data_IF_830791721892
#
_entry.id   IF_830791721892
#
_cell.length_a   1.000
_cell.length_b   1.000
_cell.length_c   1.000
_cell.angle_alpha   90.00
_cell.angle_beta   90.00
_cell.angle_gamma   90.00
#
_symmetry.space_group_name_H-M   'P 1'
#
loop_
_entity.id
_entity.type
_entity.pdbx_description
1 polymer ?
#
# COMPACT_ATOMS: atom_id res chain seq x y z
N UNK A 1 3.07 2.23 25.52
CA UNK A 1 3.46 3.56 26.15
C UNK A 1 2.38 4.82 25.95
N UNK A 2 2.02 5.15 26.79
CA UNK A 2 0.78 6.38 27.11
C UNK A 2 1.34 7.78 26.58
N UNK A 3 2.44 7.67 26.84
CA UNK A 3 2.97 8.67 26.49
C UNK A 3 3.02 9.38 25.17
N UNK A 4 3.01 8.96 24.13
CA UNK A 4 2.97 9.06 22.95
C UNK A 4 2.20 9.24 22.41
N UNK A 5 1.90 10.86 22.16
CA UNK A 5 0.23 11.10 21.48
C UNK A 5 0.21 11.21 19.87
N UNK A 6 1.51 11.01 19.09
CA UNK A 6 1.30 11.03 17.44
C UNK A 6 2.62 10.18 17.33
N UNK A 7 1.88 9.59 16.15
CA UNK A 7 3.31 8.30 15.41
C UNK A 7 2.62 9.21 14.00
N UNK A 8 3.88 9.59 12.93
CA UNK A 8 3.70 9.09 11.64
C UNK A 8 4.48 8.01 11.38
N UNK A 9 3.85 7.52 9.86
CA UNK A 9 4.38 6.65 9.10
C UNK A 9 4.77 7.04 7.83
N UNK A 10 5.46 6.58 7.64
CA UNK A 10 6.37 7.18 6.03
C UNK A 10 6.43 5.81 4.65
N UNK A 11 5.86 5.86 4.20
CA UNK A 11 5.76 5.20 2.71
C UNK A 11 6.30 5.58 1.99
N UNK A 12 7.59 5.19 0.94
CA UNK A 12 7.95 5.55 -0.24
C UNK A 12 8.24 4.55 -1.39
N UNK A 13 7.40 5.09 -2.86
CA UNK A 13 7.52 4.04 -3.70
C UNK A 13 6.60 2.65 -3.12
N UNK A 14 7.13 1.50 -3.39
CA UNK A 14 6.11 0.87 -3.34
C UNK A 14 5.76 0.29 -2.26
N UNK A 15 6.52 1.23 -0.69
CA UNK A 15 6.43 1.00 0.49
C UNK A 15 5.54 1.55 0.45
N UNK A 16 4.71 2.29 -0.45
CA UNK A 16 3.68 3.71 0.23
C UNK A 16 2.62 2.50 0.57
N UNK A 17 2.34 1.88 -0.13
CA UNK A 17 0.94 0.57 -0.23
C UNK A 17 0.96 -0.39 1.19
N UNK A 18 2.21 -0.37 1.49
CA UNK A 18 2.65 -1.40 2.75
C UNK A 18 2.32 -0.33 4.20
N UNK A 19 3.08 0.91 3.93
CA UNK A 19 2.45 1.67 4.81
C UNK A 19 1.03 1.81 5.33
N UNK A 20 0.13 2.19 4.48
CA UNK A 20 -1.33 2.38 4.64
C UNK A 20 -1.79 0.70 5.20
N UNK A 21 -1.45 -0.07 4.89
CA UNK A 21 -1.65 -1.36 5.85
C UNK A 21 -1.27 -1.31 6.88
N UNK A 22 0.22 -1.47 7.12
CA UNK A 22 0.48 -0.68 8.52
C UNK A 22 0.04 0.36 9.81
N UNK A 23 -1.23 1.27 8.65
CA UNK A 23 -1.21 2.52 9.68
C UNK A 23 -3.12 1.70 9.58
N UNK A 24 -3.36 0.91 9.20
CA UNK A 24 -4.96 0.53 9.45
C UNK A 24 -4.42 -0.82 10.67
N UNK A 25 -3.87 -1.73 10.38
CA UNK A 25 -3.44 -2.30 11.41
C UNK A 25 -3.49 -1.91 13.19
N UNK A 26 -2.36 -0.74 12.61
CA UNK A 26 -2.12 0.10 14.15
C UNK A 26 -3.69 0.66 14.50
N UNK A 27 -4.05 1.26 13.67
CA UNK A 27 -5.62 1.85 14.32
C UNK A 27 -6.52 0.54 15.12
N UNK A 28 -6.42 -0.58 14.60
CA UNK A 28 -7.37 -1.74 15.05
C UNK A 28 -7.18 -1.97 15.94
N UNK A 29 -5.44 -2.05 16.10
CA UNK A 29 -5.24 -2.74 17.90
C UNK A 29 -5.37 -1.72 19.02
N UNK A 30 -4.99 -0.37 18.51
CA UNK A 30 -5.43 1.09 19.55
C UNK A 30 -6.83 0.86 20.55
N UNK A 31 -8.01 0.37 19.57
CA UNK A 31 -9.47 0.90 20.14
C UNK A 31 -9.71 2.31 20.98
N UNK A 32 -9.03 3.06 20.66
CA UNK A 32 -9.42 4.28 21.05
C UNK A 32 -9.49 5.17 19.65
N UNK A 33 -10.36 6.73 20.16
CA UNK A 33 -10.53 7.43 18.93
C UNK A 33 -9.11 7.65 18.13
N UNK A 34 -8.81 7.71 16.66
CA UNK A 34 -7.65 8.76 16.40
C UNK A 34 -7.72 9.60 15.27
N UNK A 35 -7.44 10.95 15.26
CA UNK A 35 -7.17 11.43 14.49
C UNK A 35 -5.88 11.45 13.23
N UNK A 36 -6.47 11.02 12.00
CA UNK A 36 -5.64 10.75 11.06
C UNK A 36 -5.06 11.79 9.65
N UNK A 37 -4.24 12.56 9.46
CA UNK A 37 -4.03 13.38 8.29
C UNK A 37 -3.11 12.56 7.30
N UNK A 38 -3.21 13.07 6.37
CA UNK A 38 -2.38 12.44 5.18
C UNK A 38 -1.09 13.52 4.79
N UNK A 39 -0.17 12.94 3.85
CA UNK A 39 0.26 14.17 3.19
C UNK A 39 1.05 13.22 2.02
N UNK A 40 0.87 13.73 1.00
CA UNK A 40 1.40 13.46 -0.66
C UNK A 40 2.93 13.82 -0.80
N UNK A 41 4.04 13.27 -0.77
CA UNK A 41 5.41 14.01 -1.52
C UNK A 41 5.94 13.55 -2.47
N UNK A 42 7.28 13.74 -2.80
CA UNK A 42 7.92 13.16 -3.92
C UNK A 42 9.40 13.58 -3.50
N UNK A 43 9.99 12.27 -3.13
CA UNK A 43 11.67 12.06 -3.09
C UNK A 43 12.59 11.76 -4.03
N UNK A 44 13.61 13.17 -4.46
CA UNK A 44 14.38 12.48 -5.17
C UNK A 44 15.47 11.11 -5.05
N UNK A 45 15.17 10.26 -5.95
CA UNK A 45 15.90 9.36 -5.49
C UNK A 45 17.11 9.15 -6.86
N UNK A 46 18.67 9.38 -7.13
CA UNK A 46 19.93 9.42 -7.53
C UNK A 46 19.98 7.56 -7.91
N UNK A 47 19.69 7.12 -8.98
CA UNK A 47 19.78 5.83 -9.59
C UNK A 47 21.06 5.92 -10.15
N UNK A 48 22.34 4.70 -10.23
CA UNK A 48 23.41 4.69 -11.32
C UNK A 48 22.94 3.55 -12.07
N UNK A 49 22.85 3.23 -13.77
CA UNK A 49 22.69 2.08 -14.36
C UNK A 49 23.38 2.08 -15.37
N UNK A 50 23.94 0.97 -15.29
CA UNK A 50 25.11 0.09 -15.98
C UNK A 50 25.14 -0.31 -17.41
N UNK A 51 25.58 0.61 -18.39
CA UNK A 51 25.21 0.32 -19.65
C UNK A 51 24.99 -1.28 -20.11
N UNK A 52 24.43 -2.01 -20.78
CA UNK A 52 24.43 -3.54 -21.40
C UNK A 52 25.81 -3.15 -22.40
N UNK A 53 26.13 -2.22 -23.12
CA UNK A 53 27.39 -2.27 -24.10
C UNK A 53 28.58 -2.08 -23.31
N UNK A 54 29.50 -2.86 -23.26
CA UNK A 54 31.19 -2.75 -23.00
C UNK A 54 31.57 -1.30 -24.01
N UNK A 55 31.97 -0.41 -23.13
CA UNK A 55 33.10 0.61 -23.47
C UNK A 55 32.16 1.88 -23.05
N UNK A 56 30.82 1.58 -23.06
CA UNK A 56 30.11 3.02 -22.50
C UNK A 56 30.08 3.37 -21.34
N UNK A 57 29.61 4.63 -20.91
CA UNK A 57 29.83 5.13 -19.86
C UNK A 57 27.96 5.25 -18.76
N UNK A 58 28.54 4.85 -17.45
CA UNK A 58 27.53 4.87 -16.52
C UNK A 58 26.77 6.30 -16.61
N UNK A 59 25.59 5.21 -16.39
CA UNK A 59 24.00 6.61 -17.03
C UNK A 59 23.74 6.50 -15.45
N UNK A 60 23.73 8.25 -15.23
CA UNK A 60 23.03 8.89 -13.30
C UNK A 60 21.70 9.49 -13.82
N UNK A 61 20.79 9.04 -13.24
CA UNK A 61 19.33 9.02 -13.80
C UNK A 61 19.06 9.24 -12.33
N UNK A 62 18.04 10.43 -12.10
CA UNK A 62 17.45 11.21 -10.89
C UNK A 62 15.65 10.61 -11.26
N UNK A 63 15.31 10.05 -10.43
CA UNK A 63 13.73 9.33 -10.20
C UNK A 63 13.05 10.27 -9.22
N UNK A 64 11.48 10.93 -9.48
CA UNK A 64 10.98 11.50 -8.32
C UNK A 64 9.98 9.59 -7.96
N UNK A 65 10.37 9.93 -6.79
CA UNK A 65 9.18 8.54 -6.32
C UNK A 65 7.84 9.01 -5.18
N UNK A 66 7.08 8.78 -5.45
CA UNK A 66 6.21 9.03 -4.40
C UNK A 66 6.00 8.77 -2.82
N UNK A 67 5.96 9.29 -2.37
CA UNK A 67 6.15 9.18 -0.67
C UNK A 67 4.72 9.81 0.07
N UNK A 68 4.18 8.99 0.91
CA UNK A 68 3.31 9.18 1.49
C UNK A 68 3.95 9.25 2.94
N UNK A 69 3.04 10.22 3.80
CA UNK A 69 3.13 11.09 5.28
C UNK A 69 1.81 10.30 5.92
N UNK A 70 1.62 9.56 6.71
CA UNK A 70 0.31 9.60 7.51
C UNK A 70 0.65 9.86 8.75
N UNK A 71 -0.11 11.02 9.26
CA UNK A 71 -0.08 11.13 11.07
C UNK A 71 -1.17 10.62 11.63
N UNK A 72 -1.08 9.55 12.87
CA UNK A 72 -1.78 9.25 13.52
C UNK A 72 -1.70 10.45 14.84
N UNK A 73 -2.80 11.05 15.36
CA UNK A 73 -2.81 11.92 16.52
C UNK A 73 -4.02 11.30 17.56
N UNK A 74 -4.18 11.10 18.80
CA UNK A 74 -5.21 11.04 19.96
C UNK A 74 -5.39 11.91 19.94
N UNK A 75 -5.09 13.27 19.98
CA UNK A 75 -5.61 14.75 19.98
C UNK A 75 -6.05 14.90 18.98
N UNK A 76 -7.08 16.09 18.68
CA UNK A 76 -7.76 16.49 17.42
C UNK A 76 -6.58 17.51 17.35
N UNK A 77 -6.80 17.69 15.86
CA UNK A 77 -5.63 19.09 15.27
C UNK A 77 -6.21 20.08 15.27
N UNK A 78 -5.41 21.04 15.88
CA UNK A 78 -5.76 22.73 16.09
C UNK A 78 -6.74 23.19 14.67
N UNK A 79 -7.98 24.06 14.43
CA UNK A 79 -8.68 24.46 13.43
C UNK A 79 -8.21 24.75 12.42
N UNK A 80 -6.94 25.32 12.86
CA UNK A 80 -5.86 26.11 11.50
C UNK A 80 -5.50 24.97 10.56
N UNK A 81 -5.40 23.70 10.89
CA UNK A 81 -4.41 22.85 10.28
C UNK A 81 -5.63 21.66 9.77
N UNK A 82 -7.12 22.07 10.02
CA UNK A 82 -7.70 21.17 9.66
C UNK A 82 -7.85 20.98 8.22
N UNK A 83 -7.91 19.67 7.32
CA UNK A 83 -8.34 20.28 5.86
C UNK A 83 -9.06 18.92 5.82
N UNK A 84 -9.12 18.83 4.49
CA UNK A 84 -9.68 17.41 3.45
C UNK A 84 -9.51 15.94 3.49
N UNK A 85 -8.15 16.07 4.23
CA UNK A 85 -7.26 15.17 4.42
C UNK A 85 -7.39 14.01 5.54
N UNK A 86 -7.84 14.88 6.46
CA UNK A 86 -8.32 14.61 8.24
C UNK A 86 -9.37 13.58 8.33
N UNK A 87 -9.42 12.73 8.55
CA UNK A 87 -10.26 11.67 9.16
C UNK A 87 -10.21 11.16 10.67
N UNK A 88 -11.30 10.92 10.98
CA UNK A 88 -11.31 10.29 12.26
C UNK A 88 -12.14 8.68 12.17
N UNK A 89 -11.40 7.92 13.66
CA UNK A 89 -11.43 6.53 13.24
C UNK A 89 -13.28 6.28 13.12
N UNK A 90 -14.16 7.27 14.16
CA UNK A 90 -15.70 7.16 14.01
C UNK A 90 -15.68 7.65 12.65
N UNK A 91 -15.63 8.45 11.77
CA UNK A 91 -16.08 8.93 10.69
C UNK A 91 -16.12 7.21 9.74
N UNK A 92 -15.58 6.10 9.95
CA UNK A 92 -15.38 4.97 9.12
C UNK A 92 -16.53 3.78 9.58
N UNK A 93 -17.44 4.28 10.47
CA UNK A 93 -18.26 3.43 11.33
C UNK A 93 -20.05 3.41 10.05
N UNK A 94 -19.66 3.66 9.02
CA UNK A 94 -20.34 3.05 8.14
C UNK A 94 -20.47 1.86 8.41
N UNK A 95 -21.30 0.95 9.33
CA UNK A 95 -21.80 -0.27 8.88
C UNK A 95 -22.10 -0.45 7.54
N UNK A 96 -21.53 -1.44 6.74
CA UNK A 96 -22.19 -1.72 6.12
C UNK A 96 -23.22 -3.13 6.24
N UNK A 97 -24.63 -1.99 6.59
CA UNK A 97 -25.49 -2.72 7.43
C UNK A 97 -25.91 -4.58 6.54
N UNK A 98 -25.12 -5.39 6.85
CA UNK A 98 -25.99 -6.89 5.93
C UNK A 98 -27.75 -6.67 6.49
N UNK A 99 -28.27 -5.97 5.19
CA UNK A 99 -29.44 -6.45 5.22
C UNK A 99 -30.12 -7.89 5.89
N UNK A 100 -31.03 -7.62 6.39
CA UNK A 100 -31.27 -8.74 7.63
C UNK A 100 -31.52 -10.02 6.05
N UNK A 101 -31.29 -10.96 6.41
CA UNK A 101 -31.79 -11.63 5.07
C UNK A 101 -33.52 -12.23 5.92
N UNK A 102 -34.17 -11.44 5.81
CA UNK A 102 -35.38 -12.30 5.78
C UNK A 102 -35.79 -13.48 5.32
N UNK A 103 -35.84 -14.86 5.78
CA UNK A 103 -36.72 -16.13 5.60
C UNK A 103 -36.43 -16.71 4.32
N UNK A 104 -35.23 -17.63 4.33
CA UNK A 104 -35.34 -17.86 3.24
C UNK A 104 -34.66 -19.47 3.59
N UNK A 105 -34.93 -20.76 3.72
CA UNK A 105 -35.06 -21.97 4.50
C UNK A 105 -33.65 -22.13 3.32
N UNK A 106 -32.78 -23.35 4.85
CA UNK A 106 -31.59 -23.45 4.70
C UNK A 106 -31.61 -24.52 3.10
N UNK A 107 -31.47 -24.27 2.44
CA UNK A 107 -30.73 -24.91 1.21
C UNK A 107 -29.00 -25.42 1.30
N UNK A 108 -29.03 -26.37 2.26
CA UNK A 108 -27.91 -27.34 1.55
C UNK A 108 -27.54 -27.01 0.56
N UNK A 109 -25.97 -26.70 0.03
CA UNK A 109 -25.31 -26.95 -1.60
C UNK A 109 -24.70 -25.85 -2.38
N UNK A 110 -24.79 -24.89 -1.71
CA UNK A 110 -24.20 -23.41 -2.91
C UNK A 110 -22.90 -23.21 -2.31
N UNK A 111 -22.12 -22.99 -3.32
CA UNK A 111 -20.83 -22.89 -3.94
C UNK A 111 -20.31 -21.47 -3.52
N UNK A 112 -20.20 -21.16 -2.25
CA UNK A 112 -19.43 -19.70 -2.27
C UNK A 112 -18.86 -18.86 -3.49
N UNK A 113 -19.39 -18.15 -3.90
CA UNK A 113 -18.94 -17.36 -5.15
C UNK A 113 -17.01 -17.17 -5.08
N UNK A 114 -16.73 -17.25 -5.87
CA UNK A 114 -14.82 -17.66 -5.74
C UNK A 114 -14.26 -16.52 -5.71
N UNK A 115 -13.78 -15.91 -4.49
CA UNK A 115 -13.77 -14.73 -3.92
C UNK A 115 -12.11 -14.57 -5.06
N UNK A 116 -12.04 -14.37 -6.12
CA UNK A 116 -10.61 -13.78 -6.71
C UNK A 116 -9.74 -14.03 -5.84
N UNK A 117 -8.05 -14.50 -6.43
CA UNK A 117 -7.01 -14.04 -5.52
C UNK A 117 -6.99 -12.46 -4.75
N UNK A 118 -6.96 -12.63 -3.35
CA UNK A 118 -6.88 -11.25 -2.46
C UNK A 118 -5.64 -10.62 -3.60
N UNK A 119 -5.75 -9.98 -4.02
CA UNK A 119 -4.44 -8.67 -4.35
C UNK A 119 -3.59 -8.23 -3.46
N UNK A 120 -3.48 -8.52 -2.32
CA UNK A 120 -2.39 -9.02 -1.41
C UNK A 120 -2.14 -9.54 -0.83
N UNK A 121 -2.44 -11.14 -1.22
CA UNK A 121 -1.86 -12.08 -0.87
C UNK A 121 -0.48 -12.19 -1.65
N UNK A 122 0.21 -12.59 -0.79
CA UNK A 122 1.48 -13.45 -1.30
C UNK A 122 1.35 -13.96 -2.25
N UNK A 123 2.45 -13.58 -3.52
CA UNK A 123 2.45 -14.58 -4.77
C UNK A 123 2.65 -16.08 -4.58
N UNK A 124 2.41 -16.86 -5.33
CA UNK A 124 2.95 -17.97 -4.85
C UNK A 124 3.82 -18.55 -5.19
N UNK A 125 5.30 -19.60 -4.83
CA UNK A 125 6.02 -19.50 -5.42
C UNK A 125 6.46 -20.05 -6.82
N UNK A 126 5.49 -20.36 -7.38
CA UNK A 126 5.23 -20.16 -9.42
C UNK A 126 5.35 -19.30 -9.95
N UNK A 127 4.28 -18.41 -9.30
CA UNK A 127 4.20 -16.92 -9.97
C UNK A 127 5.52 -16.10 -9.72
N UNK A 128 6.13 -16.34 -8.92
CA UNK A 128 7.54 -15.63 -8.74
C UNK A 128 8.72 -16.66 -10.14
N UNK A 129 8.54 -17.88 -9.88
CA UNK A 129 9.32 -18.14 -10.70
C UNK A 129 9.39 -18.33 -12.26
N UNK A 130 7.84 -17.88 -12.31
CA UNK A 130 6.93 -17.10 -13.58
C UNK A 130 8.03 -15.98 -14.20
N UNK A 131 7.60 -15.30 -13.52
CA UNK A 131 8.25 -13.68 -13.26
C UNK A 131 9.30 -13.43 -13.94
N UNK A 132 10.24 -14.35 -12.54
CA UNK A 132 11.75 -14.76 -13.20
C UNK A 132 11.89 -14.78 -14.91
N UNK A 133 11.09 -16.18 -14.91
CA UNK A 133 11.65 -16.98 -16.41
C UNK A 133 11.20 -15.80 -17.50
N UNK A 134 10.48 -14.81 -17.11
CA UNK A 134 9.96 -13.77 -18.30
C UNK A 134 10.80 -12.46 -18.25
N UNK A 135 11.52 -12.09 -17.11
CA UNK A 135 12.27 -11.19 -17.02
C UNK A 135 13.55 -11.88 -17.61
N UNK A 136 14.04 -13.56 -17.61
CA UNK A 136 14.97 -13.38 -18.47
C UNK A 136 14.84 -13.56 -19.68
N UNK A 137 13.54 -14.28 -20.24
CA UNK A 137 13.72 -14.09 -21.82
C UNK A 137 13.45 -12.99 -22.25
N UNK A 138 13.22 -11.72 -21.51
CA UNK A 138 13.09 -10.29 -22.01
C UNK A 138 14.92 -9.77 -22.29
N UNK A 139 15.79 -10.37 -21.20
CA UNK A 139 17.19 -9.79 -21.00
C UNK A 139 17.33 -10.93 -22.77
N UNK A 140 17.52 -11.88 -22.49
CA UNK A 140 17.77 -12.48 -23.72
C UNK A 140 17.80 -11.86 -25.04
N UNK A 141 16.52 -11.63 -25.30
CA UNK A 141 15.84 -10.98 -26.47
C UNK A 141 16.72 -9.39 -26.66
N UNK A 142 17.00 -8.80 -25.73
CA UNK A 142 18.06 -7.81 -25.64
C UNK A 142 19.20 -7.67 -26.37
N UNK A 143 19.83 -8.89 -25.65
CA UNK A 143 21.30 -9.14 -25.77
C UNK A 143 21.38 -9.62 -27.53
N UNK A 144 20.10 -9.91 -28.19
CA UNK A 144 20.38 -10.47 -29.36
C UNK A 144 19.89 -9.08 -30.46
N UNK A 145 19.35 -8.15 -29.93
CA UNK A 145 19.21 -7.21 -30.36
C UNK A 145 20.18 -6.89 -31.47
N UNK A 146 20.29 -6.54 -32.56
CA UNK A 146 21.56 -5.63 -33.48
C UNK A 146 22.18 -4.42 -33.13
#
# INVERSE_FOLDING_TARGET
DETVRRVIFRGVGDAAEKCVSCVEVYKRKRQEELYQWNALSTAKRVTYWDPIVEGMNRLKVTIDTPVIFIMLSRDPYPAELQCMSMQKTSDGSKKIEKKPTDGRPARRGGKKPQRGPNKWARPSKEAKEAEMAERHEVVEKLEKMP
#
